data_IF_643857366292
#
_entry.id   IF_643857366292
#
_cell.length_a   1.000
_cell.length_b   1.000
_cell.length_c   1.000
_cell.angle_alpha   90.00
_cell.angle_beta   90.00
_cell.angle_gamma   90.00
#
_symmetry.space_group_name_H-M   'P 1'
#
loop_
_entity.id
_entity.type
_entity.pdbx_description
1 polymer ?
#
# COMPACT_ATOMS: atom_id res chain seq x y z
N UNK A 1 49.29 22.69 5.59
CA UNK A 1 48.60 22.32 4.66
C UNK A 1 47.15 22.99 4.78
N UNK A 2 46.36 24.08 4.96
CA UNK A 2 45.41 24.67 5.25
C UNK A 2 44.28 23.96 4.41
N UNK A 3 43.15 23.25 5.44
CA UNK A 3 41.69 22.70 5.12
C UNK A 3 41.42 24.22 5.11
N UNK A 4 40.59 24.24 3.96
CA UNK A 4 39.66 25.10 3.56
C UNK A 4 38.53 24.41 3.80
N UNK A 5 37.84 24.85 4.69
CA UNK A 5 36.06 24.59 4.84
C UNK A 5 35.38 25.44 4.08
N UNK A 6 34.48 24.79 2.87
CA UNK A 6 33.72 25.69 2.12
C UNK A 6 32.65 25.24 3.14
N UNK A 7 31.99 26.50 3.71
CA UNK A 7 30.63 26.58 4.52
C UNK A 7 29.65 27.11 3.73
N UNK A 8 28.56 25.93 2.67
CA UNK A 8 27.45 26.26 1.73
C UNK A 8 26.33 26.86 2.28
N UNK A 9 25.70 28.25 2.11
CA UNK A 9 24.79 29.10 2.99
C UNK A 9 23.72 27.79 2.42
N UNK A 10 22.91 27.22 2.78
CA UNK A 10 21.79 26.49 2.96
C UNK A 10 20.73 27.64 2.69
N UNK A 11 20.60 28.20 1.97
CA UNK A 11 19.28 29.17 1.38
C UNK A 11 18.17 28.19 1.56
N UNK A 12 16.87 28.51 2.68
CA UNK A 12 16.12 27.53 2.99
C UNK A 12 14.93 29.05 2.27
N UNK A 13 14.39 28.40 0.96
CA UNK A 13 13.40 29.03 0.67
C UNK A 13 12.18 28.79 0.93
N UNK A 14 11.76 29.76 1.74
CA UNK A 14 9.87 29.39 2.57
C UNK A 14 9.21 30.25 1.61
N UNK A 15 8.92 29.29 0.76
CA UNK A 15 7.58 29.66 -0.24
C UNK A 15 6.53 29.42 1.31
N UNK A 16 5.18 30.22 1.09
CA UNK A 16 4.04 30.19 1.84
C UNK A 16 3.84 28.44 1.69
N UNK A 17 3.24 28.42 3.28
CA UNK A 17 3.34 26.89 3.77
C UNK A 17 1.95 26.69 2.99
N UNK A 18 1.59 26.37 2.17
CA UNK A 18 -0.04 26.01 1.63
C UNK A 18 -0.69 24.99 2.79
N UNK A 19 -1.29 25.53 4.07
CA UNK A 19 -1.89 24.13 4.68
C UNK A 19 -2.12 22.88 4.31
N UNK A 20 -1.17 22.09 4.30
CA UNK A 20 -1.92 20.94 3.70
C UNK A 20 -2.51 20.12 4.90
N UNK A 21 -2.90 19.07 4.35
CA UNK A 21 -4.65 18.34 4.66
C UNK A 21 -4.56 17.21 5.47
N UNK A 22 -3.83 17.07 6.65
CA UNK A 22 -3.48 16.06 7.68
C UNK A 22 -4.81 15.20 8.15
N UNK A 23 -4.75 13.60 8.31
CA UNK A 23 -5.27 12.60 8.68
C UNK A 23 -4.86 12.09 9.21
N UNK A 24 -5.79 11.17 9.90
CA UNK A 24 -4.70 9.85 11.03
C UNK A 24 -6.05 8.80 10.83
N UNK A 25 -5.13 7.96 10.77
CA UNK A 25 -5.77 6.80 9.99
C UNK A 25 -5.63 5.20 11.38
N UNK A 26 -6.23 4.37 11.11
CA UNK A 26 -6.19 3.04 11.37
C UNK A 26 -6.15 2.08 10.61
N UNK A 27 -5.50 1.38 10.06
CA UNK A 27 -5.37 0.05 9.16
C UNK A 27 -5.32 -0.89 9.69
N UNK A 28 -6.76 -1.71 9.84
CA UNK A 28 -6.31 -3.34 10.27
C UNK A 28 -6.33 -4.17 8.72
N UNK A 29 -5.78 -5.33 9.30
CA UNK A 29 -6.00 -6.06 7.98
C UNK A 29 -5.58 -7.31 8.06
N UNK A 30 -6.16 -8.88 7.92
CA UNK A 30 -6.00 -9.97 7.98
C UNK A 30 -5.93 -10.69 6.82
N UNK A 31 -5.48 -11.34 6.35
CA UNK A 31 -4.97 -12.34 5.25
C UNK A 31 -4.60 -13.85 5.90
N UNK A 32 -5.55 -14.12 4.80
CA UNK A 32 -5.21 -15.90 5.31
C UNK A 32 -5.15 -16.64 3.56
N UNK A 33 -3.52 -17.36 4.11
CA UNK A 33 -3.64 -18.10 2.26
C UNK A 33 -3.49 -19.30 2.43
N UNK A 34 -3.80 -19.98 1.73
CA UNK A 34 -4.54 -21.56 1.27
C UNK A 34 -2.91 -22.27 0.35
N UNK A 35 -1.98 -23.30 0.67
CA UNK A 35 -1.71 -23.72 -0.38
C UNK A 35 -2.17 -24.43 -1.11
N UNK A 36 -2.37 -24.77 -2.92
CA UNK A 36 -3.05 -25.77 -3.11
C UNK A 36 -1.92 -27.05 -3.92
N UNK A 37 -1.00 -26.06 -4.45
CA UNK A 37 0.34 -27.00 -4.34
C UNK A 37 1.49 -26.06 -4.36
N UNK A 38 2.27 -26.66 -4.74
CA UNK A 38 4.03 -26.02 -4.57
C UNK A 38 4.04 -25.01 -5.08
N UNK A 39 3.32 -24.70 -5.96
CA UNK A 39 3.55 -23.61 -6.90
C UNK A 39 1.92 -22.16 -6.48
N UNK A 40 1.25 -22.89 -6.32
CA UNK A 40 -0.44 -22.46 -6.69
C UNK A 40 -0.77 -21.86 -5.07
N UNK A 41 -1.40 -20.43 -4.59
CA UNK A 41 -2.00 -20.64 -3.24
C UNK A 41 -3.00 -19.45 -3.39
N UNK A 42 -4.06 -19.88 -2.69
CA UNK A 42 -5.11 -18.87 -2.94
C UNK A 42 -4.89 -17.85 -1.72
N UNK A 43 -5.18 -16.98 -1.94
CA UNK A 43 -5.46 -15.58 -0.63
C UNK A 43 -6.73 -14.99 -0.53
N UNK A 44 -7.31 -14.72 0.84
CA UNK A 44 -8.37 -13.90 1.00
C UNK A 44 -8.07 -12.83 2.16
N UNK A 45 -7.96 -11.90 2.18
CA UNK A 45 -7.67 -10.83 2.44
C UNK A 45 -8.79 -10.08 2.84
N UNK A 46 -8.82 -9.32 4.22
CA UNK A 46 -9.79 -8.48 4.45
C UNK A 46 -9.08 -7.41 5.40
N UNK A 47 -9.61 -5.89 5.29
CA UNK A 47 -8.25 -4.83 5.77
C UNK A 47 -10.13 -3.97 5.68
N UNK A 48 -10.00 -3.19 7.48
CA UNK A 48 -10.90 -2.40 7.70
C UNK A 48 -10.09 -0.95 8.19
N UNK A 49 -10.05 -0.12 7.57
CA UNK A 49 -9.74 1.21 7.42
C UNK A 49 -10.21 2.58 8.23
N UNK A 50 -9.97 3.31 9.28
CA UNK A 50 -10.58 4.08 10.02
C UNK A 50 -9.63 5.49 10.00
N UNK A 51 -10.47 6.44 9.72
CA UNK A 51 -9.83 7.95 9.35
C UNK A 51 -11.19 8.94 10.39
N UNK A 52 -10.04 10.05 10.97
CA UNK A 52 -10.36 10.72 11.86
C UNK A 52 -11.31 11.84 10.65
N UNK A 53 -11.01 12.22 9.62
CA UNK A 53 -11.46 13.12 8.57
C UNK A 53 -12.70 12.45 8.05
N UNK A 54 -12.84 11.22 7.60
CA UNK A 54 -14.14 9.96 7.97
C UNK A 54 -15.40 10.13 9.06
N UNK A 55 -14.52 10.73 10.28
CA UNK A 55 -15.30 9.98 11.79
C UNK A 55 -15.21 8.78 12.08
N UNK A 56 -14.63 8.08 11.58
CA UNK A 56 -14.65 6.58 11.90
C UNK A 56 -14.42 5.41 10.66
N UNK A 57 -15.09 4.30 10.51
CA UNK A 57 -14.66 3.90 9.17
C UNK A 57 -14.91 4.75 8.21
N UNK A 58 -13.38 4.28 7.21
CA UNK A 58 -13.37 5.02 6.21
C UNK A 58 -13.46 3.67 4.90
N UNK A 59 -12.94 2.76 5.14
CA UNK A 59 -12.83 1.97 3.79
C UNK A 59 -13.04 0.47 4.37
N UNK A 60 -13.57 -0.38 4.13
CA UNK A 60 -13.45 -1.88 4.48
C UNK A 60 -13.48 -2.47 2.73
N UNK A 61 -12.00 -3.45 2.79
CA UNK A 61 -11.81 -4.20 1.66
C UNK A 61 -12.25 -5.76 2.33
N UNK A 62 -12.53 -6.70 0.76
CA UNK A 62 -12.92 -7.80 0.73
C UNK A 62 -11.85 -8.15 -0.43
N UNK A 63 -11.01 -9.17 -0.66
CA UNK A 63 -10.00 -9.48 -1.39
C UNK A 63 -10.01 -11.09 -1.25
N UNK A 64 -10.39 -11.60 -2.76
CA UNK A 64 -9.46 -12.80 -2.96
C UNK A 64 -9.06 -13.47 -3.85
N UNK A 65 -8.26 -13.70 -4.16
CA UNK A 65 -7.15 -14.13 -5.17
C UNK A 65 -6.19 -15.57 -5.33
N UNK A 66 -5.62 -15.54 -6.42
CA UNK A 66 -4.96 -16.91 -6.70
C UNK A 66 -3.15 -16.09 -7.36
N UNK A 67 -2.65 -17.04 -6.51
CA UNK A 67 -0.94 -16.89 -6.91
C UNK A 67 -0.20 -17.84 -7.40
N UNK A 68 0.45 -17.70 -8.02
CA UNK A 68 1.01 -19.37 -8.49
C UNK A 68 2.30 -18.35 -8.95
N UNK A 69 3.65 -19.08 -8.44
CA UNK A 69 4.98 -19.23 -8.60
C UNK A 69 5.07 -19.16 -10.46
N UNK A 70 5.60 -18.24 -11.75
CA UNK A 70 5.67 -18.38 -12.70
C UNK A 70 7.36 -19.51 -13.10
N UNK A 71 8.39 -18.62 -12.24
CA UNK A 71 9.91 -18.97 -12.49
C UNK A 71 10.38 -19.05 -11.25
N UNK A 72 11.51 -18.93 -10.54
CA UNK A 72 12.15 -19.03 -9.20
C UNK A 72 12.22 -17.72 -8.74
N UNK A 73 11.51 -17.32 -7.78
CA UNK A 73 11.25 -16.09 -7.35
C UNK A 73 10.64 -14.64 -7.80
N UNK A 74 9.87 -15.14 -8.59
CA UNK A 74 8.31 -15.05 -9.92
C UNK A 74 7.69 -15.47 -9.46
N UNK A 75 6.56 -14.38 -9.22
CA UNK A 75 5.20 -15.00 -8.71
C UNK A 75 4.33 -14.01 -9.74
N UNK A 76 3.09 -14.43 -10.03
CA UNK A 76 1.70 -13.81 -10.52
C UNK A 76 1.13 -14.03 -9.65
N UNK A 77 -0.23 -12.89 -9.65
CA UNK A 77 -1.11 -12.70 -8.34
C UNK A 77 -2.13 -12.41 -9.79
N UNK A 78 -3.25 -12.75 -9.60
CA UNK A 78 -4.76 -12.13 -9.93
C UNK A 78 -5.63 -12.34 -9.07
N UNK A 79 -6.32 -11.09 -8.65
CA UNK A 79 -7.68 -11.27 -7.30
C UNK A 79 -8.54 -9.83 -7.91
N UNK A 80 -9.62 -10.35 -7.19
CA UNK A 80 -11.23 -9.41 -7.07
C UNK A 80 -10.77 -8.76 -5.78
N UNK A 81 -11.30 -7.41 -5.72
CA UNK A 81 -11.12 -7.01 -4.53
C UNK A 81 -13.04 -5.91 -4.81
N UNK A 82 -13.41 -6.13 -3.97
CA UNK A 82 -14.52 -4.87 -3.44
C UNK A 82 -14.59 -4.09 -2.04
N UNK A 83 -14.80 -2.91 -2.74
CA UNK A 83 -14.12 -1.93 -1.90
C UNK A 83 -15.33 -1.05 -1.44
N UNK A 84 -15.83 -0.75 0.06
CA UNK A 84 -17.09 -0.09 0.43
C UNK A 84 -16.32 1.28 0.89
N UNK A 85 -16.60 2.23 0.35
CA UNK A 85 -16.18 3.42 1.34
C UNK A 85 -17.37 4.08 2.06
N UNK A 86 -17.13 4.56 3.17
CA UNK A 86 -18.15 5.07 4.36
C UNK A 86 -17.85 6.38 4.70
N UNK A 87 -19.04 7.16 4.74
CA UNK A 87 -18.05 9.14 5.60
C UNK A 87 -19.45 8.91 6.27
N UNK A 88 -19.09 9.16 7.51
CA UNK A 88 -19.76 9.61 8.60
C UNK A 88 -21.00 8.13 8.94
N UNK A 89 -20.42 7.05 9.72
CA UNK A 89 -20.75 5.41 8.94
C UNK A 89 -22.31 5.46 8.33
N UNK A 90 -21.83 5.88 6.88
CA UNK A 90 -23.21 5.48 6.15
C UNK A 90 -22.05 5.48 4.51
N UNK A 91 -22.44 4.11 4.13
CA UNK A 91 -22.05 3.84 2.76
C UNK A 91 -22.21 5.26 1.37
N UNK A 92 -21.11 5.65 1.26
CA UNK A 92 -20.47 6.75 -0.08
C UNK A 92 -21.12 6.52 -1.16
N UNK A 93 -20.06 5.08 -1.71
CA UNK A 93 -19.64 4.38 -2.55
C UNK A 93 -19.21 2.71 -2.39
N UNK A 94 -19.24 2.41 -3.53
CA UNK A 94 -18.82 0.81 -3.67
C UNK A 94 -17.96 0.75 -4.68
N UNK A 95 -16.69 0.22 -4.91
CA UNK A 95 -16.04 -0.20 -5.64
C UNK A 95 -15.65 -1.23 -6.28
N UNK A 96 -15.57 -2.15 -7.57
CA UNK A 96 -14.86 -3.57 -7.84
C UNK A 96 -13.46 -3.32 -8.28
N UNK A 97 -12.92 -3.77 -8.00
CA UNK A 97 -11.12 -3.78 -8.66
C UNK A 97 -11.12 -5.26 -8.90
N UNK A 98 -10.54 -5.70 -10.37
CA UNK A 98 -9.83 -6.49 -10.82
C UNK A 98 -8.40 -6.19 -10.92
N UNK A 99 -7.61 -7.20 -10.50
CA UNK A 99 -6.05 -7.18 -10.21
C UNK A 99 -5.13 -7.84 -10.46
N UNK A 100 -4.12 -7.53 -11.53
CA UNK A 100 -3.29 -8.78 -11.86
C UNK A 100 -2.11 -8.00 -11.42
N UNK A 101 -1.09 -8.96 -11.18
CA UNK A 101 0.23 -8.35 -10.29
C UNK A 101 1.40 -9.48 -10.74
N UNK A 102 2.40 -8.50 -10.98
CA UNK A 102 3.80 -9.49 -10.95
C UNK A 102 4.62 -8.94 -9.61
N UNK A 103 5.11 -9.99 -9.10
CA UNK A 103 5.92 -9.68 -7.75
C UNK A 103 7.36 -10.55 -8.61
N UNK A 104 8.29 -9.91 -8.03
CA UNK A 104 10.15 -10.59 -7.90
C UNK A 104 10.84 -10.52 -6.49
N UNK A 105 11.07 -11.48 -6.14
CA UNK A 105 12.01 -11.32 -4.96
C UNK A 105 13.73 -12.17 -4.93
N UNK A 106 14.43 -10.98 -4.63
CA UNK A 106 15.38 -11.13 -4.41
C UNK A 106 16.44 -10.63 -3.29
N UNK A 107 16.95 -11.97 -2.70
CA UNK A 107 17.63 -11.68 -1.42
C UNK A 107 19.51 -11.15 -1.49
N UNK A 108 19.64 -9.82 -0.96
CA UNK A 108 21.33 -9.22 -1.11
C UNK A 108 21.30 -9.14 0.44
N UNK A 109 22.48 -10.31 0.64
CA UNK A 109 23.02 -10.60 2.16
C UNK A 109 22.32 -10.99 3.01
N UNK A 110 21.38 -10.18 3.80
CA UNK A 110 20.42 -10.09 5.40
C UNK A 110 19.45 -9.47 4.44
N UNK A 111 19.25 -8.70 3.35
CA UNK A 111 18.01 -8.10 3.10
C UNK A 111 17.59 -8.76 1.88
N UNK A 112 16.12 -9.02 2.08
CA UNK A 112 15.02 -9.57 0.96
C UNK A 112 14.49 -8.70 0.68
N UNK A 113 14.76 -8.19 -0.89
CA UNK A 113 13.76 -7.37 -1.77
C UNK A 113 13.06 -7.67 -2.49
N UNK A 114 11.64 -7.34 -2.56
CA UNK A 114 10.34 -7.52 -2.95
C UNK A 114 10.10 -6.15 -4.28
N UNK A 115 10.05 -6.61 -5.44
CA UNK A 115 9.61 -5.54 -6.53
C UNK A 115 7.75 -6.01 -6.97
N UNK A 116 7.16 -5.28 -7.11
CA UNK A 116 5.86 -5.68 -7.19
C UNK A 116 5.30 -4.62 -8.19
N UNK A 117 5.12 -5.02 -9.54
CA UNK A 117 3.97 -4.27 -10.35
C UNK A 117 2.54 -4.47 -10.20
N UNK A 118 1.57 -3.86 -10.01
CA UNK A 118 0.23 -4.08 -10.03
C UNK A 118 -0.60 -3.67 -11.02
N UNK A 119 -1.70 -3.79 -11.90
CA UNK A 119 -2.30 -3.64 -12.22
C UNK A 119 -3.86 -3.61 -12.03
N UNK A 120 -4.22 -2.43 -11.65
CA UNK A 120 -5.94 -2.25 -11.22
C UNK A 120 -7.26 -1.85 -12.29
N UNK A 121 -8.07 -2.99 -12.63
CA UNK A 121 -9.15 -2.30 -13.31
C UNK A 121 -10.06 -1.89 -12.53
N UNK A 122 -11.05 -0.66 -12.61
CA UNK A 122 -11.69 0.06 -11.14
C UNK A 122 -12.86 0.16 -11.65
N UNK A 123 -13.89 -0.43 -11.09
CA UNK A 123 -15.35 0.43 -11.42
C UNK A 123 -16.52 0.89 -10.37
N UNK A 124 -17.01 1.89 -10.68
CA UNK A 124 -17.60 2.24 -8.90
C UNK A 124 -19.15 2.24 -9.38
N UNK A 125 -20.07 2.37 -7.92
CA UNK A 125 -21.50 2.77 -8.22
C UNK A 125 -21.58 4.04 -8.31
N UNK A 126 -21.13 5.07 -8.49
CA UNK A 126 -21.65 6.15 -8.30
C UNK A 126 -20.94 6.83 -9.70
N UNK A 127 -20.40 6.10 -10.72
CA UNK A 127 -19.92 6.86 -12.27
C UNK A 127 -20.02 5.59 -13.42
N UNK A 128 -19.85 5.78 -14.35
CA UNK A 128 -20.25 4.85 -15.50
C UNK A 128 -18.86 4.47 -15.93
N UNK A 129 -18.15 5.44 -16.06
CA UNK A 129 -16.50 4.83 -16.05
C UNK A 129 -15.83 4.36 -15.58
N UNK A 130 -15.17 3.17 -16.85
CA UNK A 130 -13.99 2.17 -15.94
C UNK A 130 -12.70 3.43 -15.66
N UNK A 131 -12.05 3.01 -14.49
CA UNK A 131 -10.68 3.76 -14.07
C UNK A 131 -9.50 2.44 -14.57
N UNK A 132 -8.42 3.13 -14.88
CA UNK A 132 -7.30 1.81 -14.74
C UNK A 132 -6.41 2.66 -13.96
N UNK A 133 -5.08 1.60 -12.94
CA UNK A 133 -4.40 2.40 -11.99
C UNK A 133 -3.07 1.63 -12.34
N UNK A 134 -2.05 1.91 -12.35
CA UNK A 134 -0.58 1.06 -12.22
C UNK A 134 -0.16 1.35 -10.22
N UNK A 135 0.52 0.45 -10.26
CA UNK A 135 0.70 0.36 -8.73
C UNK A 135 2.29 -0.04 -8.26
N UNK A 136 3.48 0.60 -9.05
CA UNK A 136 4.41 0.29 -8.43
C UNK A 136 4.99 -0.22 -6.84
N UNK A 137 5.68 -0.82 -6.21
CA UNK A 137 6.22 -1.14 -5.20
C UNK A 137 7.52 -1.97 -5.01
N UNK A 138 7.99 -1.05 -4.47
CA UNK A 138 9.61 -2.13 -3.64
C UNK A 138 9.09 -2.53 -2.02
N UNK A 139 9.74 -3.33 -1.27
CA UNK A 139 9.44 -3.86 -0.16
C UNK A 139 11.51 -4.40 0.27
N UNK A 140 11.98 -4.07 1.10
CA UNK A 140 12.85 -4.27 2.07
C UNK A 140 12.20 -4.86 3.43
N UNK A 141 13.04 -5.86 3.53
CA UNK A 141 12.83 -7.05 4.73
C UNK A 141 14.06 -7.15 5.31
N UNK A 142 14.26 -6.89 6.71
CA UNK A 142 15.80 -7.46 7.39
C UNK A 142 15.57 -8.00 8.60
N UNK A 143 16.13 -9.29 9.14
CA UNK A 143 16.10 -9.87 10.15
C UNK A 143 16.75 -8.75 10.71
N UNK A 144 16.01 -9.45 12.21
CA UNK A 144 16.75 -8.39 13.41
C UNK A 144 17.17 -9.19 14.10
N UNK A 145 18.88 -9.49 14.46
CA UNK A 145 19.63 -10.22 15.00
C UNK A 145 19.27 -11.78 14.42
N UNK A 146 19.06 -12.72 15.26
CA UNK A 146 18.42 -13.92 14.84
C UNK A 146 17.14 -14.30 15.79
N UNK A 147 16.63 -12.93 15.94
CA UNK A 147 14.92 -13.19 16.80
C UNK A 147 13.99 -13.45 15.35
N UNK A 148 12.87 -13.35 15.57
CA UNK A 148 11.57 -13.73 14.54
C UNK A 148 11.17 -12.25 14.24
N UNK A 149 12.10 -11.38 14.56
CA UNK A 149 11.49 -10.50 14.35
C UNK A 149 12.36 -9.59 13.07
N UNK A 150 11.67 -8.94 11.95
CA UNK A 150 12.18 -8.40 11.19
C UNK A 150 11.88 -6.72 11.11
N UNK A 151 12.51 -5.95 10.63
CA UNK A 151 12.39 -4.64 10.12
C UNK A 151 12.06 -4.73 8.49
N UNK A 152 11.13 -3.83 8.27
CA UNK A 152 9.95 -4.08 6.97
C UNK A 152 10.29 -2.19 6.91
N UNK A 153 10.32 -2.32 5.49
CA UNK A 153 10.26 -0.66 4.76
C UNK A 153 9.68 -0.95 3.41
N UNK A 154 8.89 -0.34 3.10
CA UNK A 154 8.12 -0.25 1.48
C UNK A 154 7.83 1.28 0.86
N UNK A 155 8.22 1.38 -0.05
CA UNK A 155 7.39 2.70 -0.86
C UNK A 155 6.91 1.78 -1.83
N UNK A 156 5.41 2.57 -2.41
CA UNK A 156 4.46 2.24 -3.60
C UNK A 156 3.90 3.84 -3.81
N UNK A 157 4.23 3.63 -5.22
CA UNK A 157 3.45 4.20 -5.98
C UNK A 157 2.13 3.83 -6.58
N UNK A 158 1.07 5.11 -6.66
CA UNK A 158 -0.58 4.73 -7.23
C UNK A 158 -0.60 5.90 -8.24
N UNK A 159 -0.49 5.09 -9.60
CA UNK A 159 -0.63 6.25 -11.11
C UNK A 159 -1.96 5.72 -11.67
N UNK A 160 -2.54 6.54 -11.92
CA UNK A 160 -3.98 6.66 -12.51
C UNK A 160 -3.70 6.68 -13.89
N UNK A 161 -3.70 5.99 -14.64
CA UNK A 161 -4.00 6.02 -16.19
C UNK A 161 -4.69 6.58 -17.34
N UNK A 162 -5.98 6.92 -16.92
CA UNK A 162 -7.28 7.82 -17.43
C UNK A 162 -8.05 8.29 -16.13
N UNK A 163 -8.41 9.02 -16.83
CA UNK A 163 -9.78 10.06 -16.13
C UNK A 163 -11.14 9.13 -16.22
N UNK A 164 -12.09 9.78 -15.06
CA UNK A 164 -13.23 9.02 -14.92
C UNK A 164 -14.07 9.86 -14.86
N UNK A 165 -15.42 10.01 -14.61
CA UNK A 165 -16.93 10.69 -14.30
C UNK A 165 -16.51 10.60 -12.53
N UNK A 166 -16.04 9.79 -12.18
CA UNK A 166 -16.37 9.59 -10.33
C UNK A 166 -15.00 10.18 -10.07
N UNK A 167 -14.23 10.61 -10.61
CA UNK A 167 -13.04 11.82 -9.77
C UNK A 167 -11.54 10.79 -9.84
N UNK A 168 -11.43 10.22 -10.47
CA UNK A 168 -10.31 9.68 -11.13
C UNK A 168 -9.40 10.33 -11.95
N UNK A 169 -7.85 11.38 -11.85
CA UNK A 169 -7.50 11.74 -12.88
C UNK A 169 -6.38 11.10 -13.10
N UNK A 170 -5.87 11.34 -14.71
CA UNK A 170 -4.79 10.92 -14.91
C UNK A 170 -3.27 11.34 -14.74
N UNK A 171 -2.13 10.19 -13.84
CA UNK A 171 -1.01 11.04 -13.53
C UNK A 171 -1.02 10.54 -11.84
N UNK A 172 -0.07 10.70 -11.28
CA UNK A 172 -0.01 10.17 -10.32
C UNK A 172 -0.56 10.63 -8.97
N UNK A 173 -1.30 10.15 -8.19
CA UNK A 173 -2.63 9.91 -7.62
C UNK A 173 -1.84 10.09 -6.28
N UNK A 174 -1.12 9.31 -5.58
CA UNK A 174 -0.18 9.11 -4.15
C UNK A 174 0.98 8.32 -4.02
N UNK A 175 1.66 8.28 -2.70
CA UNK A 175 2.19 7.29 -3.02
C UNK A 175 2.60 7.14 -1.21
N UNK A 176 2.84 6.23 -1.07
CA UNK A 176 3.24 5.48 0.20
C UNK A 176 4.40 4.90 0.34
N UNK A 177 4.89 5.64 1.98
CA UNK A 177 6.39 4.93 2.79
C UNK A 177 5.66 4.39 3.91
N UNK A 178 6.44 3.50 4.15
CA UNK A 178 6.10 1.98 5.31
C UNK A 178 6.92 1.81 5.84
N UNK A 179 7.21 1.85 7.40
CA UNK A 179 8.24 1.49 8.10
C UNK A 179 7.41 0.32 9.00
N UNK A 180 7.74 -1.14 9.32
CA UNK A 180 7.17 -1.70 10.24
C UNK A 180 8.06 -3.08 10.79
N UNK A 181 7.74 -3.20 11.82
CA UNK A 181 8.26 -4.63 12.62
C UNK A 181 7.36 -5.85 12.25
N UNK A 182 7.82 -6.77 11.57
CA UNK A 182 7.14 -8.32 11.43
C UNK A 182 7.35 -9.01 12.44
N UNK A 183 6.70 -9.55 13.10
CA UNK A 183 6.92 -10.63 14.25
C UNK A 183 6.63 -12.00 13.38
N UNK A 184 7.24 -13.15 12.86
CA UNK A 184 6.71 -14.40 12.83
C UNK A 184 6.73 -15.23 13.82
N UNK A 185 5.27 -14.92 14.54
CA UNK A 185 5.00 -15.90 15.52
C UNK A 185 4.99 -17.48 15.79
N UNK A 186 5.40 -18.14 14.32
CA UNK A 186 5.32 -19.72 14.18
C UNK A 186 5.26 -19.35 12.49
N UNK A 187 5.77 -20.73 11.99
CA UNK A 187 5.73 -21.08 10.42
C UNK A 187 4.42 -20.57 10.07
N UNK A 188 3.20 -20.77 10.22
CA UNK A 188 1.85 -20.27 9.87
C UNK A 188 1.22 -18.94 10.31
N UNK A 189 2.00 -18.02 10.65
CA UNK A 189 1.00 -16.86 11.66
C UNK A 189 2.05 -15.65 12.20
N UNK A 190 2.13 -14.91 11.39
CA UNK A 190 2.64 -13.67 11.57
C UNK A 190 1.90 -12.47 11.60
N UNK A 191 2.33 -11.41 12.19
CA UNK A 191 1.80 -10.23 12.83
C UNK A 191 2.77 -8.63 11.87
N UNK A 192 2.12 -7.60 11.66
CA UNK A 192 3.08 -6.57 11.26
C UNK A 192 2.32 -5.56 11.85
N UNK A 193 3.19 -4.40 12.74
CA UNK A 193 3.20 -3.34 13.12
C UNK A 193 4.06 -2.37 12.38
N UNK A 194 3.33 -1.22 12.22
CA UNK A 194 4.03 -0.12 11.43
C UNK A 194 2.91 1.02 11.64
N UNK A 195 3.96 2.06 11.15
CA UNK A 195 3.75 3.40 10.46
C UNK A 195 3.99 3.70 9.01
N UNK A 196 2.50 4.07 7.90
CA UNK A 196 2.64 4.20 6.71
C UNK A 196 2.11 5.68 6.75
N UNK A 197 3.37 6.27 6.23
CA UNK A 197 3.07 7.74 5.52
C UNK A 197 2.33 7.71 3.86
N UNK A 198 0.68 8.55 3.59
CA UNK A 198 0.84 8.56 2.33
C UNK A 198 0.28 10.17 2.30
N UNK A 199 1.08 10.15 1.35
CA UNK A 199 1.15 11.30 0.42
C UNK A 199 0.11 11.63 -0.81
N UNK A 200 -1.40 12.66 -0.77
CA UNK A 200 -1.36 12.46 -1.70
C UNK A 200 -0.94 14.32 -2.87
N UNK A 201 -1.20 13.73 -4.01
CA UNK A 201 -0.79 14.72 -5.35
C UNK A 201 -2.00 15.81 -5.07
N UNK A 202 -1.42 16.87 -5.36
CA UNK A 202 -2.44 18.23 -5.50
C UNK A 202 -3.26 17.76 -7.12
N UNK A 203 -4.69 18.07 -7.29
CA UNK A 203 -5.40 17.29 -7.99
C UNK A 203 -6.32 18.30 -8.44
N UNK A 204 -7.06 18.53 -9.85
CA UNK A 204 -7.95 19.86 -9.66
C UNK A 204 -8.57 20.77 -8.94
N UNK A 205 -7.90 21.39 -8.26
CA UNK A 205 -7.80 22.64 -7.60
C UNK A 205 -7.75 21.75 -5.90
N UNK A 206 -7.79 20.70 -5.70
CA UNK A 206 -7.27 20.76 -4.27
C UNK A 206 -6.30 20.47 -4.09
N UNK A 207 -5.65 20.94 -3.05
CA UNK A 207 -4.45 21.00 -2.04
C UNK A 207 -3.58 19.42 -2.26
N UNK A 208 -2.26 19.69 -1.82
CA UNK A 208 -1.63 17.94 -1.25
C UNK A 208 -2.23 17.59 0.10
N UNK A 209 -2.35 16.34 0.16
CA UNK A 209 -2.92 16.10 1.46
C UNK A 209 -1.46 15.06 2.30
N UNK A 210 -2.01 14.60 3.10
CA UNK A 210 -1.12 13.61 4.11
C UNK A 210 -1.89 12.61 4.81
N UNK A 211 -2.09 11.16 5.09
CA UNK A 211 -2.24 10.59 5.76
C UNK A 211 -1.09 9.79 6.72
N UNK A 212 -1.47 10.15 8.08
CA UNK A 212 -0.46 9.35 9.15
C UNK A 212 -1.35 7.98 9.44
N UNK A 213 -0.58 6.92 9.49
CA UNK A 213 -1.52 5.39 9.06
C UNK A 213 -0.57 4.62 10.52
N UNK A 214 -1.49 4.41 11.20
CA UNK A 214 -1.21 3.14 12.24
C UNK A 214 -1.39 2.03 11.41
N UNK A 215 -0.56 0.60 11.14
CA UNK A 215 -1.34 -0.38 10.37
C UNK A 215 -0.70 -1.50 11.58
N UNK A 216 -2.03 -2.38 11.55
CA UNK A 216 -1.58 -3.34 12.23
C UNK A 216 -2.21 -4.59 11.04
N UNK A 217 -1.33 -5.89 11.27
CA UNK A 217 -1.62 -6.73 10.05
C UNK A 217 -1.58 -8.34 10.81
N UNK A 218 -2.45 -9.33 10.05
CA UNK A 218 -2.03 -10.48 10.96
C UNK A 218 -2.05 -11.33 9.35
N UNK A 219 -0.75 -12.37 9.13
CA UNK A 219 -1.28 -13.27 7.91
C UNK A 219 -1.40 -14.95 8.50
N UNK A 220 -1.99 -15.29 7.90
CA UNK A 220 -2.02 -17.06 8.19
C UNK A 220 -1.45 -17.75 7.26
N UNK A 221 -0.54 -18.69 6.70
CA UNK A 221 -0.37 -19.58 6.00
C UNK A 221 -0.67 -20.87 5.82
N UNK A 222 -1.53 -21.71 5.53
CA UNK A 222 -2.20 -22.97 5.65
C UNK A 222 -1.81 -23.65 4.75
#
# INVERSE_FOLDING_TARGET
MRRILLVLPASFVTGPALAQVEDRALWLTATGNVAVDRRTRITVETSYRFSDRRNGLSESLWIGGVTREVAKDVAVHVSYARVTVYSRGRISNSENRVRAQIEATRRLGRVRLAGRLRFEYRSRTDGDKTGFRLRPRIRATVPIGKSDFSLVADHEWMIELNDTDWGQVTGADRMRNTVAINWRANDALSFEAGYRNQYHFARRGDGPAMDHILMLSTTLNL
#
